data_IF_265695443305
#
_entry.id   IF_265695443305
#
_cell.length_a   1.000
_cell.length_b   1.000
_cell.length_c   1.000
_cell.angle_alpha   90.00
_cell.angle_beta   90.00
_cell.angle_gamma   90.00
#
_symmetry.space_group_name_H-M   'P 1'
#
loop_
_entity.id
_entity.type
_entity.pdbx_description
1 polymer ?
#
# COMPACT_ATOMS: atom_id res chain seq x y z
N UNK A 1 22.13 16.53 -35.51
CA UNK A 1 21.13 15.83 -35.66
C UNK A 1 21.21 15.13 -34.10
N UNK A 2 22.31 14.22 -33.78
CA UNK A 2 22.55 13.69 -32.54
C UNK A 2 22.08 13.96 -31.25
N UNK A 3 22.78 15.50 -30.83
CA UNK A 3 22.20 15.58 -29.49
C UNK A 3 21.07 16.46 -29.33
N UNK A 4 20.13 16.57 -30.65
CA UNK A 4 18.69 16.81 -29.84
C UNK A 4 17.99 14.96 -29.54
N UNK A 5 18.47 14.07 -30.01
CA UNK A 5 18.36 12.67 -29.65
C UNK A 5 18.85 12.52 -28.16
N UNK A 6 19.47 13.36 -27.55
CA UNK A 6 20.20 12.68 -26.47
C UNK A 6 19.74 13.38 -25.23
N UNK A 7 18.67 14.70 -25.83
CA UNK A 7 18.22 15.52 -24.84
C UNK A 7 16.19 14.96 -24.54
N UNK A 8 16.33 14.13 -25.94
CA UNK A 8 14.86 13.65 -25.37
C UNK A 8 15.02 12.10 -24.93
N UNK A 9 16.10 11.62 -25.20
CA UNK A 9 16.43 10.00 -24.10
C UNK A 9 16.75 10.93 -22.98
N UNK A 10 16.97 11.43 -22.29
CA UNK A 10 17.05 12.00 -20.89
C UNK A 10 15.93 12.37 -20.22
N UNK A 11 14.83 13.31 -21.22
CA UNK A 11 13.41 13.66 -21.01
C UNK A 11 12.88 12.42 -21.05
N UNK A 12 12.97 11.14 -21.37
CA UNK A 12 12.14 10.27 -21.43
C UNK A 12 12.50 9.70 -20.00
N UNK A 13 13.64 9.40 -19.79
CA UNK A 13 13.92 8.75 -18.28
C UNK A 13 13.64 9.24 -17.25
N UNK A 14 13.21 10.78 -17.07
CA UNK A 14 12.77 11.91 -15.91
C UNK A 14 11.51 11.44 -15.96
N UNK A 15 10.92 10.78 -17.06
CA UNK A 15 9.11 10.14 -16.78
C UNK A 15 8.92 9.49 -16.58
N UNK A 16 9.79 8.16 -15.54
CA UNK A 16 9.74 6.92 -14.79
C UNK A 16 8.57 7.54 -13.56
N UNK A 17 7.57 6.79 -13.36
CA UNK A 17 6.92 7.37 -12.09
C UNK A 17 8.01 6.87 -11.04
N UNK A 18 8.06 6.89 -10.15
CA UNK A 18 8.63 6.47 -8.34
C UNK A 18 7.73 5.82 -8.20
N UNK A 19 8.01 4.70 -8.16
CA UNK A 19 7.26 3.34 -7.90
C UNK A 19 6.13 4.15 -6.02
N UNK A 20 5.25 3.97 -5.83
CA UNK A 20 4.47 4.81 -5.03
C UNK A 20 4.80 4.04 -3.59
N UNK A 21 5.19 4.82 -2.45
CA UNK A 21 5.20 3.91 -1.42
C UNK A 21 3.92 3.13 -0.57
N UNK A 22 4.10 2.05 -0.74
CA UNK A 22 2.70 1.55 -0.06
C UNK A 22 3.11 1.77 1.37
N UNK A 23 1.90 1.87 2.45
CA UNK A 23 2.27 1.39 3.67
C UNK A 23 2.24 0.15 4.08
N UNK A 24 2.69 0.10 5.70
CA UNK A 24 2.38 -1.10 6.10
C UNK A 24 1.93 -0.61 7.74
N UNK A 25 1.30 -1.06 7.75
CA UNK A 25 0.09 -0.75 8.88
C UNK A 25 0.12 -1.93 10.20
N UNK A 26 1.13 -1.80 10.96
CA UNK A 26 1.40 -2.97 11.72
C UNK A 26 0.23 -2.36 13.00
N UNK A 27 -0.43 -3.67 13.56
CA UNK A 27 -1.70 -3.52 14.41
C UNK A 27 -1.31 -4.63 15.54
N UNK A 28 -1.44 -4.50 17.14
CA UNK A 28 -1.53 -4.93 17.96
C UNK A 28 -3.21 -5.08 18.89
N UNK A 29 -3.91 -5.79 18.58
CA UNK A 29 -4.91 -6.36 19.65
C UNK A 29 -5.26 -7.00 20.49
N UNK A 30 -5.48 -6.85 21.53
CA UNK A 30 -5.87 -7.59 22.97
C UNK A 30 -6.85 -8.20 22.47
N UNK A 31 -6.81 -9.92 22.48
CA UNK A 31 -8.02 -10.30 22.55
C UNK A 31 -8.76 -10.97 21.73
N UNK A 32 -8.21 -10.71 20.30
CA UNK A 32 -8.34 -11.16 19.02
C UNK A 32 -7.19 -12.26 18.17
N UNK A 33 -6.80 -13.08 18.92
CA UNK A 33 -5.96 -13.50 18.44
C UNK A 33 -6.70 -15.49 17.42
N UNK A 34 -5.81 -15.12 16.43
CA UNK A 34 -6.50 -15.95 15.39
C UNK A 34 -7.36 -15.44 14.27
N UNK A 35 -8.08 -14.27 14.73
CA UNK A 35 -9.19 -13.54 14.53
C UNK A 35 -8.62 -12.88 13.15
N UNK A 36 -9.36 -12.49 12.14
CA UNK A 36 -9.75 -12.38 10.56
C UNK A 36 -9.86 -11.01 10.92
N UNK A 37 -8.89 -9.45 10.08
CA UNK A 37 -8.82 -8.19 10.33
C UNK A 37 -9.39 -7.52 9.09
N UNK A 38 -10.45 -6.93 9.01
CA UNK A 38 -10.23 -6.33 7.12
C UNK A 38 -10.02 -4.65 8.00
N UNK A 39 -8.85 -4.29 6.90
CA UNK A 39 -8.67 -3.04 6.39
C UNK A 39 -9.79 -2.55 5.46
N UNK A 40 -10.57 -1.53 5.67
CA UNK A 40 -11.26 -1.09 4.65
C UNK A 40 -11.32 0.38 4.87
N UNK A 41 -12.12 1.99 4.31
CA UNK A 41 -12.25 2.82 4.45
C UNK A 41 -13.82 3.52 3.88
N UNK A 42 -14.55 4.01 4.78
CA UNK A 42 -15.74 4.25 4.40
C UNK A 42 -16.07 5.21 3.47
N UNK A 43 -17.13 5.04 2.13
CA UNK A 43 -17.39 6.28 1.76
C UNK A 43 -18.94 6.21 1.85
N UNK A 44 -19.54 7.38 2.24
CA UNK A 44 -20.97 7.76 2.57
C UNK A 44 -21.06 6.76 4.11
N UNK A 45 -22.09 6.17 3.78
CA UNK A 45 -22.88 5.12 5.03
C UNK A 45 -22.03 3.73 4.74
N UNK A 46 -21.13 3.48 4.03
CA UNK A 46 -20.92 2.03 3.27
C UNK A 46 -19.03 1.92 3.50
N UNK A 47 -18.97 0.86 4.18
CA UNK A 47 -17.16 0.56 4.45
C UNK A 47 -17.45 -0.59 3.52
N UNK A 48 -15.53 0.02 2.78
CA UNK A 48 -15.41 -0.90 1.39
C UNK A 48 -14.27 -1.49 2.07
N UNK A 49 -13.75 -2.92 1.94
CA UNK A 49 -12.98 -3.72 2.59
C UNK A 49 -11.91 -3.22 1.14
N UNK A 50 -10.29 -3.08 1.81
CA UNK A 50 -9.51 -2.54 0.77
C UNK A 50 -7.96 -3.63 1.19
N UNK A 51 -8.20 -4.51 1.95
CA UNK A 51 -7.41 -5.49 2.56
C UNK A 51 -8.00 -6.46 4.00
N UNK A 52 -7.48 -7.39 4.05
CA UNK A 52 -7.78 -7.94 5.00
C UNK A 52 -6.37 -9.14 5.77
N UNK A 53 -6.01 -9.17 7.08
CA UNK A 53 -4.83 -9.93 7.82
C UNK A 53 -5.80 -10.45 8.80
N UNK A 54 -4.84 -12.03 8.69
CA UNK A 54 -5.27 -13.26 9.80
C UNK A 54 -4.13 -12.72 10.80
N UNK A 55 -4.24 -12.63 12.16
CA UNK A 55 -4.02 -12.09 13.52
C UNK A 55 -3.02 -13.36 14.11
N UNK A 56 -1.61 -13.09 14.81
CA UNK A 56 -1.25 -14.25 15.70
C UNK A 56 -2.07 -14.29 16.94
N UNK A 57 -1.77 -15.68 17.09
CA UNK A 57 -1.82 -15.85 18.53
C UNK A 57 -1.44 -14.88 19.57
N UNK A 58 -0.83 -13.59 19.58
CA UNK A 58 -0.57 -12.32 20.33
C UNK A 58 -1.78 -11.13 19.99
N UNK A 59 -2.80 -12.07 18.49
CA UNK A 59 -3.45 -10.22 18.30
C UNK A 59 -2.83 -9.47 17.63
N UNK A 60 -1.20 -10.08 16.57
CA UNK A 60 -0.87 -9.02 16.09
C UNK A 60 -0.90 -9.25 14.81
N UNK A 61 -0.56 -8.47 13.86
CA UNK A 61 -0.81 -8.17 12.46
C UNK A 61 -0.67 -7.15 11.43
N UNK A 62 -0.05 -7.43 10.30
CA UNK A 62 0.46 -6.12 9.07
C UNK A 62 -0.22 -6.11 8.12
N UNK A 63 -0.63 -5.14 7.72
CA UNK A 63 -1.57 -4.99 6.52
C UNK A 63 -0.25 -3.96 5.69
#
# INVERSE_FOLDING_TARGET
MIKRLWALTVLLILLIPLRGQGYNIEISIKGLSNDTLILGHYFTTRMIPTDTVVLDNRGRGVF
#
